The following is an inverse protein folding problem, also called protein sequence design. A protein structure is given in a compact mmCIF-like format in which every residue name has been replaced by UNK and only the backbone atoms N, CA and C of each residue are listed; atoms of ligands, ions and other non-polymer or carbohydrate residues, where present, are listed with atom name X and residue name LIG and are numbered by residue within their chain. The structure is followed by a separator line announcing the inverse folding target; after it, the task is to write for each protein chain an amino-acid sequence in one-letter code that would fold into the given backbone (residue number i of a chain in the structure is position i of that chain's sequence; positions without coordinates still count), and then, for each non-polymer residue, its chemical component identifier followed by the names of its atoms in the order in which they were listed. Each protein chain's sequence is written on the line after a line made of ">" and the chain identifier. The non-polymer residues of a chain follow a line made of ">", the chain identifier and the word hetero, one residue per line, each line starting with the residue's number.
data_IF_855589367715
#
_entry.id   IF_855589367715
#
_cell.length_a   1.000
_cell.length_b   1.000
_cell.length_c   1.000
_cell.angle_alpha   90.00
_cell.angle_beta   90.00
_cell.angle_gamma   90.00
#
_symmetry.space_group_name_H-M   'P 1'
#
loop_
_entity.id
_entity.type
_entity.pdbx_description
1 polymer ?
#
# COMPACT_ATOMS: atom_id res chain seq x y z
N UNK A 1 7.96 16.75 11.19
CA UNK A 1 7.20 16.18 12.22
C UNK A 1 6.14 14.70 11.93
N UNK A 2 7.19 13.35 11.68
CA UNK A 2 6.13 12.52 11.86
C UNK A 2 5.00 12.28 12.55
N UNK A 3 3.83 12.68 12.61
CA UNK A 3 2.46 12.37 12.67
C UNK A 3 2.37 10.77 13.58
N UNK A 4 3.13 10.37 14.29
CA UNK A 4 2.56 9.25 14.85
C UNK A 4 0.96 8.53 14.40
N UNK A 5 0.43 7.73 13.70
CA UNK A 5 -0.47 7.41 13.52
C UNK A 5 -1.10 6.28 14.50
N UNK A 6 -1.80 7.00 15.48
CA UNK A 6 -2.44 5.77 16.46
C UNK A 6 -3.62 6.05 16.39
N UNK A 7 -4.10 4.45 15.96
CA UNK A 7 -5.38 4.18 15.84
C UNK A 7 -6.10 4.25 17.14
N UNK A 8 -7.52 4.52 17.15
CA UNK A 8 -8.10 4.56 18.09
C UNK A 8 -8.25 3.18 18.80
N UNK A 9 -8.77 3.15 19.78
CA UNK A 9 -9.56 1.82 20.67
C UNK A 9 -10.52 1.07 19.71
N UNK A 10 -11.85 1.76 19.99
CA UNK A 10 -12.93 1.39 19.02
C UNK A 10 -12.39 0.79 17.57
N UNK A 11 -11.35 1.69 16.58
CA UNK A 11 -10.80 1.23 15.55
C UNK A 11 -10.35 -0.01 15.35
N UNK A 12 -9.27 -0.35 16.44
CA UNK A 12 -8.45 -1.55 16.87
C UNK A 12 -9.59 -3.06 17.13
N UNK A 13 -10.80 -2.63 18.10
CA UNK A 13 -11.84 -3.48 18.57
C UNK A 13 -12.65 -3.93 17.35
N UNK A 14 -13.05 -3.22 16.14
CA UNK A 14 -13.75 -3.33 15.19
C UNK A 14 -13.19 -4.18 14.27
N UNK A 15 -11.56 -4.23 14.10
CA UNK A 15 -11.04 -4.83 13.20
C UNK A 15 -10.90 -6.19 13.89
N UNK A 16 -10.98 -6.81 15.13
CA UNK A 16 -11.24 -8.24 15.74
C UNK A 16 -13.12 -8.89 15.42
N UNK A 17 -13.67 -8.17 15.04
CA UNK A 17 -15.17 -8.46 15.33
C UNK A 17 -15.11 -9.57 13.81
N UNK A 18 -14.24 -9.68 13.07
CA UNK A 18 -13.93 -10.76 12.15
C UNK A 18 -13.28 -12.36 12.37
N UNK A 19 -12.31 -12.23 13.70
CA UNK A 19 -11.63 -13.04 13.90
C UNK A 19 -12.26 -14.31 14.23
N UNK A 20 -11.61 -15.07 14.59
CA UNK A 20 -12.30 -16.92 14.84
C UNK A 20 -12.50 -16.23 16.52
N UNK A 21 -12.82 -17.20 16.84
CA UNK A 21 -13.32 -17.31 18.88
C UNK A 21 -11.78 -18.08 19.25
N UNK A 22 -11.02 -17.96 18.29
CA UNK A 22 -9.19 -18.24 18.89
C UNK A 22 -8.67 -18.11 17.82
N UNK A 23 -7.71 -17.10 18.08
CA UNK A 23 -6.60 -16.32 17.31
C UNK A 23 -5.07 -16.96 17.94
N UNK A 24 -4.18 -17.08 17.30
CA UNK A 24 -2.88 -17.20 18.18
C UNK A 24 -2.76 -15.42 18.28
N UNK A 25 -1.77 -15.16 19.24
CA UNK A 25 -0.96 -14.44 19.54
C UNK A 25 -0.19 -13.36 18.04
N UNK A 26 0.13 -14.72 17.13
CA UNK A 26 1.04 -14.21 16.31
C UNK A 26 0.25 -13.60 14.95
N UNK A 27 -1.05 -13.97 14.88
CA UNK A 27 -1.76 -13.89 13.69
C UNK A 27 -2.40 -13.03 14.18
N UNK A 28 -2.89 -12.46 15.23
CA UNK A 28 -3.45 -11.11 15.98
C UNK A 28 -2.29 -10.27 15.97
N UNK A 29 -1.09 -10.37 16.10
CA UNK A 29 -0.20 -8.97 15.98
C UNK A 29 0.48 -8.81 14.29
N UNK A 30 0.19 -9.91 13.45
CA UNK A 30 0.29 -9.61 12.43
C UNK A 30 -0.60 -8.74 11.67
N UNK A 31 -1.75 -9.29 12.26
CA UNK A 31 -3.52 -8.14 11.81
C UNK A 31 -3.50 -7.02 11.79
N UNK A 32 -2.99 -6.67 12.96
CA UNK A 32 -2.75 -5.15 13.52
C UNK A 32 -1.82 -4.40 12.58
N UNK A 33 -0.58 -5.29 12.44
CA UNK A 33 0.35 -4.45 11.72
C UNK A 33 -0.32 -4.54 10.68
N UNK A 34 -0.83 -4.93 9.76
CA UNK A 34 -1.33 -5.18 8.55
C UNK A 34 -2.45 -3.52 8.26
N UNK A 35 -2.92 -3.53 9.39
CA UNK A 35 -4.14 -2.65 9.44
C UNK A 35 -3.39 -1.37 9.63
N UNK A 36 -2.58 -1.45 10.25
CA UNK A 36 -1.81 -0.16 10.50
C UNK A 36 -0.66 0.58 9.27
N UNK A 37 -0.35 -0.49 8.33
CA UNK A 37 0.13 -0.22 6.98
C UNK A 37 -0.88 0.49 6.13
N UNK A 38 -2.13 -0.21 5.93
CA UNK A 38 -2.70 -0.10 5.16
C UNK A 38 -3.16 1.53 5.65
N UNK A 39 -3.49 1.74 6.90
CA UNK A 39 -3.89 3.04 7.13
C UNK A 39 -2.62 4.08 7.29
N UNK A 40 -2.03 3.99 7.00
CA UNK A 40 -0.38 4.68 6.58
C UNK A 40 -0.13 5.10 5.34
N UNK A 41 -0.81 4.01 4.51
CA UNK A 41 -0.82 4.36 2.93
C UNK A 41 -1.96 4.98 2.64
N UNK A 42 -3.27 4.91 3.08
CA UNK A 42 -4.75 5.40 3.12
C UNK A 42 -4.44 7.13 3.04
N UNK A 43 -3.27 7.14 4.60
CA UNK A 43 -3.03 8.72 4.71
C UNK A 43 -1.98 9.33 3.86
N UNK A 44 -1.03 8.46 3.11
CA UNK A 44 -0.02 9.14 2.21
C UNK A 44 -0.74 9.19 0.75
N UNK A 45 -1.86 8.69 0.86
CA UNK A 45 -2.38 8.34 -0.49
C UNK A 45 -3.44 9.83 -0.76
N UNK A 46 -3.61 10.40 0.50
CA UNK A 46 -4.59 11.60 0.22
C UNK A 46 -3.80 13.16 0.19
N UNK A 47 -2.35 13.17 0.57
CA UNK A 47 -0.97 13.63 0.46
C UNK A 47 -0.46 13.78 -0.63
N UNK A 48 -0.22 12.14 -1.58
CA UNK A 48 0.61 12.25 -1.96
C UNK A 48 0.19 12.55 -3.76
N UNK A 49 0.57 13.59 -4.82
CA UNK A 49 0.19 13.98 -5.58
C UNK A 49 0.09 12.70 -6.90
N UNK A 50 -1.29 12.09 -7.27
CA UNK A 50 -1.17 11.31 -7.77
C UNK A 50 -0.64 11.05 -9.65
N UNK A 51 -0.17 10.43 -10.17
CA UNK A 51 -0.09 10.82 -12.10
C UNK A 51 -1.22 10.78 -12.43
N UNK A 52 -0.89 11.70 -13.35
CA UNK A 52 -2.51 11.69 -14.01
C UNK A 52 -2.37 10.51 -14.97
N UNK A 53 -3.99 9.98 -15.83
CA UNK A 53 -3.93 8.88 -16.79
C UNK A 53 -2.76 8.90 -17.81
N UNK A 54 -3.17 10.17 -18.31
CA UNK A 54 -2.53 11.02 -19.24
C UNK A 54 -0.89 10.93 -19.55
N UNK A 55 -0.64 11.41 -18.31
CA UNK A 55 1.41 10.90 -17.67
C UNK A 55 1.16 10.11 -17.67
N UNK A 56 0.64 9.28 -16.85
CA UNK A 56 1.33 7.68 -16.62
C UNK A 56 1.50 6.82 -17.99
N UNK A 57 -0.01 7.25 -19.05
CA UNK A 57 0.29 6.24 -20.50
C UNK A 57 1.40 6.46 -21.54
N UNK A 58 1.80 8.02 -21.14
CA UNK A 58 3.00 8.76 -22.07
C UNK A 58 4.27 7.88 -21.13
N UNK A 59 4.14 7.59 -20.32
CA UNK A 59 5.36 7.07 -19.14
C UNK A 59 5.29 5.83 -19.43
N UNK A 60 4.36 5.37 -19.35
CA UNK A 60 4.21 3.82 -19.40
C UNK A 60 4.51 3.48 -21.61
N UNK A 61 4.46 4.59 -22.15
CA UNK A 61 4.90 3.83 -24.01
C UNK A 61 5.96 4.62 -24.06
N UNK A 62 6.68 5.02 -23.17
CA UNK A 62 8.57 5.66 -22.99
C UNK A 62 9.18 4.30 -22.82
N UNK A 63 8.53 3.80 -21.38
CA UNK A 63 9.15 2.35 -20.55
C UNK A 63 8.87 1.24 -21.81
N UNK A 64 7.61 1.28 -22.20
CA UNK A 64 7.94 -0.36 -23.14
C UNK A 64 8.86 0.03 -24.80
N UNK A 65 8.93 1.28 -24.84
CA UNK A 65 10.21 1.77 -26.19
C UNK A 65 11.08 1.14 -25.35
N UNK A 66 12.14 1.52 -24.41
CA UNK A 66 13.17 1.43 -23.87
C UNK A 66 13.18 0.25 -23.57
N UNK A 67 12.19 -0.70 -23.41
CA UNK A 67 12.25 -1.92 -22.74
C UNK A 67 12.91 -3.11 -24.22
N UNK A 68 12.25 -2.49 -25.40
CA UNK A 68 11.51 -3.06 -26.82
C UNK A 68 13.46 -2.88 -26.84
N UNK A 69 14.14 -1.73 -27.74
CA UNK A 69 15.01 -1.00 -27.53
C UNK A 69 16.23 -2.33 -26.77
N UNK A 70 15.95 -2.57 -25.35
CA UNK A 70 17.20 -3.11 -24.82
C UNK A 70 16.81 -5.08 -25.54
N UNK A 71 16.17 -5.37 -25.93
CA UNK A 71 15.83 -6.53 -26.41
C UNK A 71 16.64 -6.76 -27.33
N UNK A 72 16.79 -5.84 -28.07
CA UNK A 72 16.81 -5.89 -29.33
C UNK A 72 18.85 -5.30 -29.81
N UNK A 73 18.92 -5.18 -28.54
CA UNK A 73 20.51 -4.88 -28.72
C UNK A 73 21.00 -5.80 -27.83
N UNK A 74 20.49 -6.36 -27.50
CA UNK A 74 20.95 -7.89 -26.45
C UNK A 74 22.02 -8.96 -27.70
N UNK A 75 23.10 -8.89 -27.41
CA UNK A 75 23.76 -9.79 -28.64
C UNK A 75 23.66 -11.27 -28.25
#
# INVERSE_FOLDING_TARGET
>A
MEEELLLDKNQVIESFGNLPDKVSADELIERILFIRLINERLLEAKTTPGTSHEQFMEEFKAFKAEKKAERQNRP
#
